data_IF_648016511014
#
_entry.id   IF_648016511014
#
_cell.length_a   1.000
_cell.length_b   1.000
_cell.length_c   1.000
_cell.angle_alpha   90.00
_cell.angle_beta   90.00
_cell.angle_gamma   90.00
#
_symmetry.space_group_name_H-M   'P 1'
#
loop_
_entity.id
_entity.type
_entity.pdbx_description
1 polymer ?
#
# COMPACT_ATOMS: atom_id res chain seq x y z
N UNK A 1 4.69 -4.13 23.08
CA UNK A 1 3.75 -3.37 22.72
C UNK A 1 3.95 -2.97 21.18
N UNK A 2 2.50 -2.98 20.26
CA UNK A 2 2.60 -2.91 18.63
C UNK A 2 2.23 -1.22 18.81
N UNK A 3 3.16 -0.67 18.31
CA UNK A 3 3.14 0.88 17.97
C UNK A 3 1.91 1.65 16.88
N UNK A 4 2.09 0.39 15.89
CA UNK A 4 1.55 0.52 14.78
C UNK A 4 -0.06 0.73 15.33
N UNK A 5 -1.06 -0.82 16.00
CA UNK A 5 -1.69 -1.00 16.58
C UNK A 5 -2.30 0.03 17.68
N UNK A 6 -1.67 0.43 17.98
CA UNK A 6 -1.94 1.53 19.41
C UNK A 6 -1.79 2.85 18.70
N UNK A 7 -1.60 3.26 17.51
CA UNK A 7 -1.60 4.62 16.58
C UNK A 7 -3.03 4.37 15.99
N UNK A 8 -3.40 3.26 15.56
CA UNK A 8 -5.07 3.40 14.76
C UNK A 8 -5.80 3.18 15.47
N UNK A 9 -5.96 2.43 16.86
CA UNK A 9 -6.71 2.55 17.98
C UNK A 9 -6.96 3.86 18.27
N UNK A 10 -5.67 4.32 18.61
CA UNK A 10 -6.07 6.12 18.97
C UNK A 10 -6.68 7.24 17.72
N UNK A 11 -6.57 6.90 16.45
CA UNK A 11 -6.93 7.46 15.47
C UNK A 11 -8.44 6.83 15.59
N UNK A 12 -9.27 5.83 15.93
CA UNK A 12 -10.06 5.22 16.21
C UNK A 12 -11.20 5.93 17.11
N UNK A 13 -10.75 6.48 18.03
CA UNK A 13 -11.36 6.73 19.00
C UNK A 13 -11.46 8.43 18.74
N UNK A 14 -10.29 9.08 18.40
CA UNK A 14 -10.75 10.21 17.78
C UNK A 14 -11.45 10.41 16.46
N UNK A 15 -11.66 9.37 15.72
CA UNK A 15 -12.44 9.15 14.63
C UNK A 15 -14.29 9.36 15.42
N UNK A 16 -14.62 8.04 16.33
CA UNK A 16 -15.21 7.98 17.21
C UNK A 16 -16.33 9.42 17.29
N UNK A 17 -15.11 9.73 17.87
CA UNK A 17 -15.36 10.95 18.77
C UNK A 17 -15.70 12.13 17.70
N UNK A 18 -15.67 12.18 16.56
CA UNK A 18 -15.61 13.32 15.71
C UNK A 18 -17.07 12.87 14.65
N UNK A 19 -17.51 11.88 15.03
CA UNK A 19 -19.17 11.20 14.47
C UNK A 19 -19.62 11.54 14.97
N UNK A 20 -19.44 12.00 16.36
CA UNK A 20 -20.37 11.96 17.83
C UNK A 20 -20.57 13.31 17.76
N UNK A 21 -19.53 14.43 17.87
CA UNK A 21 -19.44 15.63 18.20
C UNK A 21 -19.13 16.86 17.30
N UNK A 22 -18.85 16.14 16.07
CA UNK A 22 -18.21 17.00 15.12
C UNK A 22 -16.43 16.69 14.85
N UNK A 23 -16.32 17.22 13.48
CA UNK A 23 -14.85 16.75 12.80
C UNK A 23 -14.03 18.29 13.35
N UNK A 24 -14.56 19.25 13.81
CA UNK A 24 -13.85 20.54 13.87
C UNK A 24 -13.01 20.80 15.96
N UNK A 25 -14.23 19.87 16.44
CA UNK A 25 -14.19 20.13 17.95
C UNK A 25 -13.37 18.27 18.35
N UNK A 26 -13.59 17.47 17.41
CA UNK A 26 -12.13 16.74 17.28
C UNK A 26 -10.72 17.17 17.24
N UNK A 27 -11.10 18.13 16.53
CA UNK A 27 -9.18 18.70 16.04
C UNK A 27 -8.94 19.42 17.14
N UNK A 28 -10.05 19.76 17.72
CA UNK A 28 -9.60 20.84 19.12
C UNK A 28 -8.82 20.11 20.09
N UNK A 29 -10.09 19.26 20.58
CA UNK A 29 -9.83 18.18 21.59
C UNK A 29 -8.58 17.50 21.64
N UNK A 30 -8.58 16.47 20.46
CA UNK A 30 -7.10 15.99 20.47
C UNK A 30 -5.67 16.75 19.88
N UNK A 31 -6.08 17.56 19.70
CA UNK A 31 -4.95 18.50 19.33
C UNK A 31 -3.99 18.48 17.84
N UNK A 32 -5.01 17.86 17.17
CA UNK A 32 -4.73 17.11 15.77
C UNK A 32 -5.39 17.97 14.12
N UNK A 33 -4.39 18.20 13.43
CA UNK A 33 -5.25 18.95 12.06
C UNK A 33 -6.53 18.73 11.73
N UNK A 34 -7.56 19.54 11.44
CA UNK A 34 -8.36 19.05 10.91
C UNK A 34 -8.62 18.20 9.86
N UNK A 35 -7.34 18.57 8.40
CA UNK A 35 -7.20 17.68 7.87
C UNK A 35 -7.10 16.29 7.86
N UNK A 36 -6.36 16.24 8.53
CA UNK A 36 -6.26 14.84 9.29
C UNK A 36 -7.40 13.78 9.99
N UNK A 37 -7.99 14.84 10.72
CA UNK A 37 -9.54 14.24 11.17
C UNK A 37 -10.25 13.54 10.08
N UNK A 38 -10.58 14.70 9.00
CA UNK A 38 -11.54 14.87 7.53
C UNK A 38 -10.91 13.23 6.64
N UNK A 39 -9.55 13.24 6.82
CA UNK A 39 -8.90 12.32 6.54
C UNK A 39 -9.09 11.15 6.74
N UNK A 40 -9.06 10.90 8.02
CA UNK A 40 -9.51 9.38 8.91
C UNK A 40 -10.80 9.12 8.88
N UNK A 41 -11.88 10.30 9.13
CA UNK A 41 -13.54 10.16 8.87
C UNK A 41 -13.82 9.03 7.33
N UNK A 42 -13.01 9.67 6.46
CA UNK A 42 -13.10 9.27 4.83
C UNK A 42 -12.62 7.79 5.06
N UNK A 43 -11.63 7.62 5.83
CA UNK A 43 -11.10 6.37 5.13
C UNK A 43 -11.72 5.04 6.56
N UNK A 44 -12.50 5.64 7.33
CA UNK A 44 -13.21 4.82 8.23
C UNK A 44 -14.13 3.80 8.09
N UNK A 45 -13.78 2.81 7.86
CA UNK A 45 -14.68 1.48 7.69
C UNK A 45 -15.89 1.03 8.92
N UNK A 46 -15.57 1.32 9.98
CA UNK A 46 -16.34 0.97 11.19
C UNK A 46 -14.73 0.31 11.81
N UNK A 47 -13.90 0.04 11.52
CA UNK A 47 -12.50 -0.90 11.92
C UNK A 47 -11.73 -0.56 12.21
N UNK A 48 -10.51 -0.79 13.25
CA UNK A 48 -9.13 -0.20 13.37
C UNK A 48 -8.37 -0.34 12.56
N UNK A 49 -8.31 -1.41 11.62
CA UNK A 49 -7.29 -1.84 10.88
C UNK A 49 -7.45 -0.64 9.27
N UNK A 50 -8.78 -0.02 9.06
CA UNK A 50 -9.00 0.80 7.65
C UNK A 50 -7.96 2.44 8.10
N UNK A 51 -7.58 2.29 9.21
CA UNK A 51 -6.75 3.64 9.76
C UNK A 51 -5.40 3.07 10.03
N UNK A 52 -4.76 2.07 9.73
CA UNK A 52 -3.68 1.64 9.04
C UNK A 52 -3.13 2.56 8.39
N UNK A 53 -1.34 3.23 8.15
CA UNK A 53 -0.80 3.59 7.53
C UNK A 53 -0.22 2.23 6.33
N UNK A 54 -1.26 2.74 5.20
CA UNK A 54 -0.80 2.45 3.41
C UNK A 54 0.64 2.68 3.28
N UNK A 55 1.30 1.93 2.31
CA UNK A 55 2.44 1.68 1.48
C UNK A 55 2.38 3.38 0.88
N UNK A 56 3.31 4.00 1.22
CA UNK A 56 3.65 5.42 0.53
C UNK A 56 4.60 5.37 -0.66
N UNK A 57 5.15 4.06 -1.15
CA UNK A 57 5.72 3.81 -2.38
C UNK A 57 5.21 3.63 -3.50
N UNK A 58 5.29 4.79 -4.20
CA UNK A 58 4.75 4.85 -6.17
C UNK A 58 4.12 3.74 -6.50
N UNK A 59 3.10 3.48 -6.87
CA UNK A 59 2.61 2.43 -7.64
C UNK A 59 3.32 2.33 -8.98
N UNK A 60 3.75 3.21 -9.47
CA UNK A 60 4.43 3.49 -10.96
C UNK A 60 5.54 4.33 -11.45
N UNK A 61 6.44 3.71 -12.21
CA UNK A 61 7.58 4.43 -12.60
C UNK A 61 7.39 4.90 -14.47
N UNK A 62 7.83 6.12 -14.38
CA UNK A 62 7.22 6.48 -16.09
C UNK A 62 8.84 5.37 -16.83
N UNK A 63 9.10 4.84 -16.73
CA UNK A 63 9.78 3.91 -17.67
C UNK A 63 9.72 2.65 -17.18
N UNK A 64 8.48 2.09 -16.88
CA UNK A 64 8.37 0.98 -16.63
C UNK A 64 7.73 -0.27 -17.55
N UNK A 65 8.35 -0.85 -17.94
CA UNK A 65 7.81 -1.98 -18.83
C UNK A 65 6.47 -1.94 -18.74
N UNK A 66 5.45 -2.35 -19.84
CA UNK A 66 4.56 -2.40 -20.02
C UNK A 66 4.65 -3.85 -19.55
N UNK A 67 3.05 -4.37 -19.46
CA UNK A 67 2.52 -5.88 -19.12
C UNK A 67 3.34 -6.65 -20.84
N UNK A 68 3.12 -6.00 -21.76
CA UNK A 68 3.36 -6.57 -23.65
C UNK A 68 4.81 -6.77 -23.26
N UNK A 69 5.63 -5.87 -22.84
CA UNK A 69 7.16 -6.10 -23.25
C UNK A 69 7.59 -6.56 -21.96
N UNK A 70 7.21 -6.84 -21.20
CA UNK A 70 7.85 -7.32 -20.00
C UNK A 70 7.28 -9.48 -20.75
N UNK A 71 6.21 -9.28 -21.01
CA UNK A 71 5.81 -10.43 -21.69
C UNK A 71 6.89 -11.57 -22.68
N UNK A 72 7.55 -9.65 -24.14
CA UNK A 72 8.53 -10.26 -24.76
C UNK A 72 9.67 -10.65 -24.31
N UNK A 73 10.01 -9.67 -23.12
CA UNK A 73 11.28 -10.20 -23.02
C UNK A 73 11.14 -11.54 -22.05
N UNK A 74 10.14 -11.65 -21.38
CA UNK A 74 10.20 -13.22 -20.45
C UNK A 74 10.43 -14.27 -21.72
N UNK A 75 9.51 -14.32 -22.62
CA UNK A 75 9.71 -15.10 -23.88
C UNK A 75 10.70 -15.36 -24.80
N UNK A 76 11.42 -14.17 -25.17
CA UNK A 76 12.80 -14.37 -25.59
C UNK A 76 13.63 -14.83 -24.73
N UNK A 77 13.79 -14.40 -23.31
CA UNK A 77 14.29 -15.43 -22.51
C UNK A 77 14.09 -16.93 -22.16
N UNK A 78 12.89 -17.14 -22.59
CA UNK A 78 12.52 -18.84 -22.75
C UNK A 78 12.94 -19.71 -23.84
N UNK A 79 12.75 -18.96 -24.94
CA UNK A 79 13.08 -19.71 -25.90
C UNK A 79 14.83 -19.97 -26.21
N UNK A 80 15.64 -18.75 -25.79
CA UNK A 80 16.75 -19.03 -25.52
C UNK A 80 17.59 -19.89 -24.82
N UNK A 81 16.70 -20.24 -23.89
CA UNK A 81 17.12 -21.65 -22.95
C UNK A 81 16.59 -23.01 -23.29
N UNK A 82 15.81 -22.86 -24.04
CA UNK A 82 15.31 -23.82 -25.13
C UNK A 82 16.12 -24.32 -25.93
N UNK A 83 16.71 -23.42 -26.66
CA UNK A 83 17.51 -23.69 -27.68
C UNK A 83 19.17 -24.65 -26.85
N UNK A 84 19.18 -23.99 -25.98
CA UNK A 84 20.54 -24.72 -25.05
C UNK A 84 20.03 -25.77 -24.29
N UNK A 85 19.18 -26.42 -23.57
CA UNK A 85 18.65 -27.52 -23.35
C UNK A 85 18.53 -28.95 -24.88
N UNK A 86 18.81 -28.26 -25.72
CA UNK A 86 19.28 -29.38 -27.26
C UNK A 86 20.73 -29.73 -26.98
N UNK A 87 21.60 -28.75 -26.57
CA UNK A 87 22.98 -29.56 -26.96
C UNK A 87 23.56 -30.06 -25.51
N UNK A 88 23.22 -32.00 -26.10
CA UNK A 88 24.08 -32.69 -25.14
C UNK A 88 25.53 -31.75 -24.94
N UNK A 89 26.16 -31.61 -24.09
CA UNK A 89 26.89 -31.73 -23.61
C UNK A 89 27.99 -32.75 -23.46
N UNK A 90 28.78 -32.99 -24.62
CA UNK A 90 29.11 -34.07 -25.07
C UNK A 90 30.79 -33.82 -23.99
N UNK A 91 30.83 -34.36 -23.08
CA UNK A 91 31.73 -34.24 -21.79
C UNK A 91 33.37 -35.33 -22.73
N UNK A 92 34.18 -35.10 -22.68
CA UNK A 92 35.45 -35.18 -23.07
C UNK A 92 35.94 -36.12 -21.68
#
# INVERSE_FOLDING_TARGET
>A
MNIITQEAKKKQAIVKYALRKGKSEASRVYGVSLSSVKRWCKQYDGTWQSLLPKSRRPHSHPNRHTKREERQIRNSFKSAMKDMDGMEYTVI
#
